data_IF_124679748417
#
_entry.id   IF_124679748417
#
_cell.length_a   1.000
_cell.length_b   1.000
_cell.length_c   1.000
_cell.angle_alpha   90.00
_cell.angle_beta   90.00
_cell.angle_gamma   90.00
#
_symmetry.space_group_name_H-M   'P 1'
#
loop_
_entity.id
_entity.type
_entity.pdbx_description
1 polymer ?
#
# COMPACT_ATOMS: atom_id res chain seq x y z
N UNK A 1 3.23 6.33 3.95
CA UNK A 1 2.54 4.84 3.09
C UNK A 1 3.22 4.96 1.63
N UNK A 2 3.36 3.67 0.45
CA UNK A 2 3.70 3.99 -0.49
C UNK A 2 2.28 4.79 -1.44
N UNK A 3 2.85 5.53 -2.15
CA UNK A 3 2.13 7.15 -2.69
C UNK A 3 0.96 5.84 -3.76
N UNK A 4 0.64 4.56 -3.96
CA UNK A 4 0.27 3.75 -4.03
C UNK A 4 -1.21 3.58 -3.25
N UNK A 5 -0.56 3.13 -1.92
CA UNK A 5 -1.95 2.99 -0.78
C UNK A 5 -2.29 3.83 -0.54
N UNK A 6 -2.08 5.20 -0.17
CA UNK A 6 -2.63 6.51 -0.18
C UNK A 6 -3.79 6.28 -1.37
N UNK A 7 -2.94 6.95 -2.73
CA UNK A 7 -4.56 6.83 -3.49
C UNK A 7 -5.45 5.47 -3.58
N UNK A 8 -5.17 3.60 -3.40
CA UNK A 8 -6.09 3.20 -3.18
C UNK A 8 -6.92 3.38 -1.95
N UNK A 9 -6.58 3.89 -0.55
CA UNK A 9 -7.28 4.84 0.17
C UNK A 9 -8.60 5.14 0.09
N UNK A 10 -7.67 6.42 -0.74
CA UNK A 10 -9.02 7.33 -1.13
C UNK A 10 -9.89 6.80 -2.05
N UNK A 11 -9.72 6.07 -3.08
CA UNK A 11 -10.69 5.46 -3.76
C UNK A 11 -11.85 4.85 -3.09
N UNK A 12 -11.26 4.31 -1.85
CA UNK A 12 -12.44 2.84 -1.42
C UNK A 12 -12.88 3.87 -0.48
N UNK A 13 -12.11 4.93 0.45
CA UNK A 13 -13.06 6.44 1.09
C UNK A 13 -14.25 7.02 0.75
N UNK A 14 -14.05 7.33 -0.62
CA UNK A 14 -15.33 7.39 -1.71
C UNK A 14 -16.39 6.14 -2.30
N UNK A 15 -15.77 5.49 -2.52
CA UNK A 15 -17.23 3.89 -1.98
C UNK A 15 -17.36 3.87 -1.11
N UNK A 16 -17.10 4.29 0.28
CA UNK A 16 -17.79 4.22 1.17
C UNK A 16 -18.35 5.00 1.53
N UNK A 17 -18.29 6.56 1.33
CA UNK A 17 -19.18 7.36 1.31
C UNK A 17 -20.95 7.43 0.22
N UNK A 18 -20.28 6.55 -1.36
CA UNK A 18 -21.76 6.57 -2.23
C UNK A 18 -22.10 5.14 -1.70
N UNK A 19 -22.05 4.00 -0.86
CA UNK A 19 -22.47 2.88 -0.44
C UNK A 19 -23.67 3.25 0.96
N UNK A 20 -23.31 4.13 1.33
CA UNK A 20 -24.15 4.89 2.70
C UNK A 20 -25.41 5.07 2.47
N UNK A 21 -26.00 5.55 1.73
CA UNK A 21 -27.11 5.85 1.26
C UNK A 21 -27.89 4.58 0.19
N UNK A 22 -27.84 3.25 0.66
CA UNK A 22 -27.90 2.16 -0.12
C UNK A 22 -28.42 0.75 0.65
N UNK A 23 -29.38 0.32 -0.33
CA UNK A 23 -30.05 -1.32 0.33
C UNK A 23 -28.91 -2.47 0.91
N UNK A 24 -29.32 -3.09 1.92
CA UNK A 24 -28.42 -4.60 2.16
C UNK A 24 -27.11 -4.66 1.56
N UNK A 25 -27.34 -5.03 0.12
CA UNK A 25 -25.88 -5.21 -1.09
C UNK A 25 -24.95 -4.48 -0.72
N UNK A 26 -25.90 -3.18 -0.68
CA UNK A 26 -24.52 -2.07 -0.41
C UNK A 26 -24.68 -1.74 0.74
N UNK A 27 -24.56 -2.53 2.07
CA UNK A 27 -24.14 -2.03 3.18
C UNK A 27 -23.21 -3.20 3.41
N UNK A 28 -22.80 -4.45 2.56
CA UNK A 28 -22.01 -5.62 2.70
C UNK A 28 -21.26 -4.94 1.72
N UNK A 29 -21.35 -4.59 0.77
CA UNK A 29 -20.03 -3.80 0.27
C UNK A 29 -19.47 -2.76 1.13
N UNK A 30 -20.33 -1.92 1.68
CA UNK A 30 -19.64 -0.96 2.78
C UNK A 30 -18.45 -1.23 3.89
N UNK A 31 -19.40 -2.33 4.22
CA UNK A 31 -18.36 -3.46 5.31
C UNK A 31 -17.12 -3.96 4.99
N UNK A 32 -17.26 -4.54 3.61
CA UNK A 32 -15.92 -4.73 2.77
C UNK A 32 -15.13 -3.56 2.75
N UNK A 33 -15.50 -2.34 2.39
CA UNK A 33 -14.65 -1.40 1.85
C UNK A 33 -13.79 -0.92 3.01
N UNK A 34 -14.75 -0.44 4.50
CA UNK A 34 -14.54 0.12 5.46
C UNK A 34 -12.94 -1.16 6.14
N UNK A 35 -13.28 -2.23 6.52
CA UNK A 35 -12.27 -3.33 6.62
C UNK A 35 -11.18 -3.54 5.17
N UNK A 36 -10.87 -3.23 4.10
CA UNK A 36 -9.96 -2.97 2.96
C UNK A 36 -9.42 -1.77 3.73
N UNK A 37 -10.05 -0.43 4.19
CA UNK A 37 -9.10 1.03 4.55
C UNK A 37 -8.57 0.64 5.73
N UNK A 38 -9.33 -0.14 7.17
CA UNK A 38 -8.36 -0.31 8.17
C UNK A 38 -7.22 -1.13 8.02
N UNK A 39 -7.41 -2.46 6.71
CA UNK A 39 -6.22 -3.05 6.84
C UNK A 39 -5.13 -2.58 5.74
N UNK A 40 -5.35 -1.56 5.06
CA UNK A 40 -4.48 -0.74 4.57
C UNK A 40 -3.52 0.31 5.69
N UNK A 41 -4.57 0.81 6.55
CA UNK A 41 -3.78 1.34 7.79
C UNK A 41 -3.05 1.00 8.86
N UNK A 42 -3.20 -0.72 8.83
CA UNK A 42 -2.70 -1.30 9.79
C UNK A 42 -1.22 -1.82 8.38
N UNK A 43 -1.05 -1.52 7.54
CA UNK A 43 -0.01 -2.12 6.76
C UNK A 43 1.27 -1.52 6.77
N UNK A 44 2.40 -2.36 7.58
CA UNK A 44 3.36 -2.04 8.15
C UNK A 44 4.12 -1.14 6.97
N UNK A 45 4.74 -0.22 6.90
CA UNK A 45 5.79 0.92 6.11
C UNK A 45 6.47 -0.70 5.57
N UNK A 46 6.34 -0.94 4.39
CA UNK A 46 7.44 -2.16 4.02
C UNK A 46 8.70 -0.89 3.77
N UNK A 47 9.86 -1.32 3.59
CA UNK A 47 11.03 -0.20 3.25
C UNK A 47 10.53 -0.48 1.80
N UNK A 48 10.11 0.70 1.38
CA UNK A 48 10.22 0.69 -0.37
C UNK A 48 11.84 0.34 -0.82
N UNK A 49 11.85 -1.00 -1.12
CA UNK A 49 12.88 -1.36 -2.02
C UNK A 49 13.08 -0.89 -3.25
N UNK A 50 13.47 0.26 -3.25
CA UNK A 50 14.15 0.77 -4.81
C UNK A 50 14.61 0.32 -5.42
N UNK A 51 13.87 -0.58 -6.36
CA UNK A 51 15.61 -1.54 -7.45
C UNK A 51 15.99 -0.12 -8.12
N UNK A 52 16.15 0.58 -7.28
CA UNK A 52 17.37 1.71 -8.11
C UNK A 52 18.46 0.77 -8.53
N UNK A 53 18.37 1.23 -10.05
CA UNK A 53 19.46 0.87 -10.94
C UNK A 53 20.97 1.09 -10.67
N UNK A 54 20.99 2.06 -9.40
CA UNK A 54 22.24 2.74 -8.51
C UNK A 54 22.24 2.02 -7.46
N UNK A 55 23.72 1.43 -7.70
CA UNK A 55 24.09 0.74 -6.41
C UNK A 55 24.70 1.69 -5.24
N UNK A 56 24.80 2.16 -3.86
CA UNK A 56 25.42 2.86 -3.42
C UNK A 56 26.95 2.41 -2.86
N UNK A 57 27.86 2.69 -2.54
CA UNK A 57 28.80 2.71 -2.94
C UNK A 57 29.40 1.17 -1.65
N UNK A 58 28.54 1.18 -1.36
CA UNK A 58 28.68 0.24 0.53
C UNK A 58 28.43 -1.24 -0.41
N UNK A 59 27.03 -0.96 -0.85
CA UNK A 59 26.49 -2.96 -1.36
C UNK A 59 27.23 -2.67 -2.65
N UNK A 60 28.10 -1.79 -3.40
CA UNK A 60 28.70 -2.12 -4.79
C UNK A 60 30.08 -2.41 -4.15
N UNK A 61 31.05 -2.20 -3.18
CA UNK A 61 32.25 -2.81 -2.41
C UNK A 61 32.27 -4.41 -2.14
N UNK A 62 30.93 -4.58 -1.25
CA UNK A 62 30.43 -5.40 -0.49
C UNK A 62 30.42 -6.64 -1.72
N UNK A 63 29.62 -6.33 -2.92
CA UNK A 63 29.44 -7.41 -4.18
C UNK A 63 30.82 -7.77 -4.30
N UNK A 64 31.80 -7.00 -4.70
CA UNK A 64 32.73 -7.03 -5.45
C UNK A 64 33.90 -7.92 -4.47
N UNK A 65 34.06 -7.05 -3.03
CA UNK A 65 34.76 -8.05 -1.81
C UNK A 65 34.62 -9.57 -2.05
N UNK A 66 33.58 -9.98 -2.52
CA UNK A 66 33.65 -11.63 -2.26
C UNK A 66 33.99 -12.36 -3.77
N UNK A 67 34.11 -11.44 -4.42
CA UNK A 67 34.78 -12.17 -5.93
C UNK A 67 36.46 -12.31 -5.92
N UNK A 68 36.85 -12.60 -5.17
CA UNK A 68 38.45 -12.48 -5.25
C UNK A 68 39.13 -13.86 -4.03
#
# INVERSE_FOLDING_TARGET
MSPTHAVAREHLQRAAAVLQSADSQSRQLLHIVKRTISLIDDLPELPVKRTSNVLDFATYRDLHAVSK
#
